data_IF_194959386651
#
_entry.id   IF_194959386651
#
_cell.length_a   1.000
_cell.length_b   1.000
_cell.length_c   1.000
_cell.angle_alpha   90.00
_cell.angle_beta   90.00
_cell.angle_gamma   90.00
#
_symmetry.space_group_name_H-M   'P 1'
#
loop_
_entity.id
_entity.type
_entity.pdbx_description
1 polymer ?
#
# COMPACT_ATOMS: atom_id res chain seq x y z
N UNK A 1 -7.08 35.57 -10.99
CA UNK A 1 -5.70 34.35 -11.27
C UNK A 1 -6.42 33.23 -10.48
N UNK A 2 -6.93 32.31 -10.58
CA UNK A 2 -7.38 30.82 -10.38
C UNK A 2 -6.02 30.43 -9.82
N UNK A 3 -5.86 30.31 -8.68
CA UNK A 3 -4.57 28.84 -8.04
C UNK A 3 -5.28 28.05 -8.63
N UNK A 4 -4.29 27.36 -9.06
CA UNK A 4 -4.76 25.48 -9.68
C UNK A 4 -4.11 24.84 -8.20
N UNK A 5 -5.34 24.40 -7.68
CA UNK A 5 -5.27 24.04 -6.26
C UNK A 5 -4.89 22.11 -6.62
N UNK A 6 -5.35 21.99 -8.48
CA UNK A 6 -4.74 20.62 -8.91
C UNK A 6 -3.27 20.40 -9.01
N UNK A 7 -2.40 21.21 -9.42
CA UNK A 7 -1.32 20.92 -9.82
C UNK A 7 -0.48 20.95 -8.54
N UNK A 8 -0.32 21.58 -7.70
CA UNK A 8 0.24 21.28 -6.01
C UNK A 8 -0.03 20.12 -4.88
N UNK A 9 -1.08 19.45 -5.45
CA UNK A 9 -1.82 17.96 -5.31
C UNK A 9 -1.02 17.11 -5.74
N UNK A 10 -0.97 17.22 -7.18
CA UNK A 10 -0.46 16.21 -7.77
C UNK A 10 1.46 16.47 -7.94
N UNK A 11 1.70 17.44 -7.82
CA UNK A 11 3.33 17.08 -7.50
C UNK A 11 3.51 16.91 -6.30
N UNK A 12 2.99 17.51 -5.38
CA UNK A 12 2.69 16.48 -3.95
C UNK A 12 2.83 14.87 -3.57
N UNK A 13 2.01 14.55 -4.11
CA UNK A 13 1.78 13.11 -4.42
C UNK A 13 2.72 12.35 -5.21
N UNK A 14 3.01 12.57 -6.44
CA UNK A 14 4.12 12.13 -7.18
C UNK A 14 5.54 12.45 -6.22
N UNK A 15 6.20 13.14 -5.47
CA UNK A 15 7.10 13.37 -4.37
C UNK A 15 6.95 12.10 -3.50
N UNK A 16 5.62 12.19 -2.73
CA UNK A 16 5.73 10.79 -2.05
C UNK A 16 6.08 9.38 -2.62
N UNK A 17 5.45 8.91 -3.50
CA UNK A 17 5.43 8.08 -4.36
C UNK A 17 6.84 7.91 -4.57
N UNK A 18 7.83 8.68 -5.31
CA UNK A 18 8.92 8.71 -5.50
C UNK A 18 9.87 8.25 -4.61
N UNK A 19 10.08 9.22 -3.33
CA UNK A 19 10.54 8.83 -2.07
C UNK A 19 10.15 7.40 -1.19
N UNK A 20 8.92 7.26 -1.51
CA UNK A 20 8.75 5.66 -1.02
C UNK A 20 9.38 4.45 -1.84
N UNK A 21 9.41 4.57 -3.49
CA UNK A 21 9.99 3.83 -4.58
C UNK A 21 11.51 4.09 -3.95
N UNK A 22 12.40 5.19 -4.03
CA UNK A 22 13.45 5.06 -3.62
C UNK A 22 13.82 4.24 -2.43
N UNK A 23 13.09 4.35 -1.30
CA UNK A 23 12.80 3.55 -0.13
C UNK A 23 13.02 2.23 -0.43
N UNK A 24 12.17 1.62 -1.52
CA UNK A 24 12.20 0.29 -1.52
C UNK A 24 13.43 0.03 -2.84
N UNK A 25 14.15 0.72 -3.60
CA UNK A 25 15.44 0.36 -4.46
C UNK A 25 16.41 0.28 -2.95
N UNK A 26 16.86 0.76 -2.10
CA UNK A 26 17.65 0.30 -1.26
C UNK A 26 17.47 -0.86 -0.36
N UNK A 27 15.70 -1.57 -0.12
CA UNK A 27 15.52 -2.41 0.09
C UNK A 27 16.57 -3.96 -1.30
N UNK A 28 16.25 -3.27 -2.03
CA UNK A 28 16.66 -4.19 -3.75
C UNK A 28 18.26 -4.35 -3.37
N UNK A 29 18.94 -3.36 -3.16
CA UNK A 29 20.07 -3.25 -3.15
C UNK A 29 20.77 -4.22 -2.11
N UNK A 30 19.67 -4.08 -0.50
CA UNK A 30 20.07 -5.07 0.41
C UNK A 30 19.80 -6.41 0.35
N UNK A 31 19.41 -6.77 -0.81
CA UNK A 31 18.83 -8.43 -0.97
C UNK A 31 17.55 -8.52 -0.58
N UNK A 32 17.27 -7.79 0.33
CA UNK A 32 15.88 -7.43 1.30
C UNK A 32 15.02 -8.15 -0.04
N UNK A 33 14.86 -7.28 -1.06
CA UNK A 33 13.38 -7.61 -2.11
C UNK A 33 14.44 -8.07 -3.77
N UNK A 34 13.57 -8.70 -3.99
CA UNK A 34 13.80 -9.53 -5.67
C UNK A 34 14.03 -8.39 -6.83
N UNK A 35 12.69 -7.38 -6.29
CA UNK A 35 13.00 -6.30 -8.01
C UNK A 35 12.03 -5.47 -7.47
N UNK A 36 11.52 -4.39 -7.92
CA UNK A 36 10.91 -3.00 -7.50
C UNK A 36 10.91 -2.47 -8.92
N UNK A 37 9.25 -2.52 -9.41
CA UNK A 37 9.26 -1.68 -10.79
C UNK A 37 8.08 -0.47 -10.03
N UNK A 38 8.67 1.03 -10.85
CA UNK A 38 7.59 1.71 -10.48
C UNK A 38 6.76 1.87 -12.21
N UNK A 39 5.24 2.51 -12.06
CA UNK A 39 4.53 2.61 -12.71
C UNK A 39 4.42 1.28 -14.23
N UNK A 40 4.01 0.19 -13.73
CA UNK A 40 3.45 -0.92 -14.29
C UNK A 40 2.68 -0.64 -15.85
N UNK A 41 2.75 -0.91 -16.45
CA UNK A 41 2.15 -1.29 -17.94
C UNK A 41 1.29 -2.17 -17.93
N UNK A 42 0.28 -2.57 -18.56
CA UNK A 42 -0.57 -3.54 -18.93
C UNK A 42 -1.59 -4.07 -17.86
N UNK A 43 -1.84 -5.49 -17.70
CA UNK A 43 -2.46 -5.66 -16.80
C UNK A 43 -2.23 -5.57 -15.14
N UNK A 44 -1.23 -5.35 -14.90
CA UNK A 44 -0.63 -4.97 -13.79
C UNK A 44 -0.96 -2.95 -13.24
N UNK A 45 -1.04 -2.46 -14.49
CA UNK A 45 -0.96 -0.79 -14.74
C UNK A 45 -2.18 -0.37 -13.71
N UNK A 46 -3.73 -1.21 -13.62
CA UNK A 46 -4.65 -0.44 -12.77
C UNK A 46 -4.55 -0.29 -11.23
N UNK A 47 -4.31 0.67 -10.58
CA UNK A 47 -4.55 1.11 -9.59
C UNK A 47 -3.41 0.99 -8.91
N UNK A 48 -1.85 0.74 -9.06
CA UNK A 48 -0.92 -0.05 -9.07
C UNK A 48 0.44 0.96 -9.55
N UNK A 49 0.71 1.89 -8.28
CA UNK A 49 1.71 2.84 -8.47
C UNK A 49 2.95 2.08 -8.53
N UNK A 50 3.55 1.43 -7.52
CA UNK A 50 4.38 0.65 -7.39
C UNK A 50 4.07 -1.45 -7.30
N UNK A 51 5.58 -1.80 -8.38
CA UNK A 51 5.31 -3.55 -7.86
C UNK A 51 6.95 -3.78 -7.29
N UNK A 52 6.22 -4.70 -5.84
CA UNK A 52 7.56 -5.57 -5.31
C UNK A 52 7.47 -6.94 -5.45
N UNK A 53 8.69 -7.43 -5.83
CA UNK A 53 8.63 -8.53 -5.56
C UNK A 53 9.48 -9.78 -5.30
N UNK A 54 9.10 -10.41 -4.15
CA UNK A 54 10.20 -10.89 -3.25
C UNK A 54 10.72 -12.30 -3.17
N UNK A 55 12.08 -13.19 -2.58
CA UNK A 55 12.10 -14.45 -3.13
C UNK A 55 11.23 -15.10 -2.95
N UNK A 56 10.70 -16.50 -3.19
CA UNK A 56 9.70 -16.94 -2.78
C UNK A 56 8.55 -16.52 -3.58
N UNK A 57 8.33 -15.86 -4.60
CA UNK A 57 7.43 -15.59 -5.74
C UNK A 57 6.67 -14.57 -5.07
N UNK A 58 6.40 -14.37 -3.89
CA UNK A 58 5.18 -13.27 -3.36
C UNK A 58 5.77 -11.48 -4.13
N UNK A 59 4.09 -11.53 -4.05
CA UNK A 59 4.46 -10.07 -5.22
C UNK A 59 3.32 -9.03 -4.64
N UNK A 60 3.52 -8.23 -4.30
CA UNK A 60 3.10 -6.81 -3.32
C UNK A 60 2.74 -5.83 -4.87
N UNK A 61 1.10 -5.34 -4.77
CA UNK A 61 0.95 -4.63 -5.73
C UNK A 61 0.59 -3.40 -4.95
N UNK A 62 1.14 -2.15 -4.54
CA UNK A 62 1.27 -0.88 -3.91
C UNK A 62 0.48 0.73 -4.71
N UNK A 63 -0.81 1.14 -4.23
CA UNK A 63 -1.36 2.20 -4.14
C UNK A 63 -0.47 2.70 -3.07
N UNK A 64 0.02 4.22 -4.24
CA UNK A 64 1.03 5.27 -2.66
C UNK A 64 -0.33 6.14 -2.96
N UNK A 65 -1.08 6.82 -1.73
CA UNK A 65 -1.93 7.95 -1.41
C UNK A 65 -1.37 8.68 -0.10
N UNK A 66 -0.79 9.62 -0.61
CA UNK A 66 -0.02 10.27 1.02
C UNK A 66 -1.39 11.08 1.87
N UNK A 67 -2.43 11.80 1.24
CA UNK A 67 -3.58 12.28 1.69
C UNK A 67 -4.91 11.86 1.48
N UNK A 68 -5.82 11.93 2.23
CA UNK A 68 -7.42 11.93 1.87
C UNK A 68 -7.66 13.30 1.90
N UNK A 69 -7.36 14.38 0.78
CA UNK A 69 -8.14 15.80 1.05
C UNK A 69 -7.44 16.27 2.14
N UNK A 70 -8.67 16.88 2.65
CA UNK A 70 -8.40 17.41 4.24
C UNK A 70 -8.37 16.52 5.50
N UNK A 71 -8.79 15.73 5.54
CA UNK A 71 -9.35 14.38 6.59
C UNK A 71 -7.52 13.85 7.18
N UNK A 72 -7.90 13.45 8.35
CA UNK A 72 -7.06 13.49 9.19
C UNK A 72 -6.56 11.69 9.29
N UNK A 73 -7.40 11.10 8.32
CA UNK A 73 -7.66 9.40 8.29
C UNK A 73 -8.64 9.04 7.18
N UNK A 74 -7.95 7.53 7.06
CA UNK A 74 -8.89 6.92 6.27
C UNK A 74 -10.40 6.70 6.51
N UNK A 75 -11.02 6.00 5.68
CA UNK A 75 -12.28 5.79 6.06
C UNK A 75 -12.75 4.80 4.78
N UNK A 76 -13.58 3.92 4.97
CA UNK A 76 -14.38 2.64 4.18
C UNK A 76 -14.58 3.52 2.39
N UNK A 77 -15.30 4.48 2.93
CA UNK A 77 -15.58 5.50 1.93
C UNK A 77 -14.87 6.26 0.81
N UNK A 78 -13.46 6.43 1.82
CA UNK A 78 -12.42 7.20 0.93
C UNK A 78 -11.89 6.09 0.16
N UNK A 79 -11.13 4.74 0.89
CA UNK A 79 -10.90 3.85 0.01
C UNK A 79 -11.42 3.48 -1.52
N UNK A 80 -13.07 3.61 -1.03
CA UNK A 80 -13.82 3.04 -2.63
C UNK A 80 -14.09 3.90 -3.26
N UNK A 81 -14.22 5.16 -3.28
CA UNK A 81 -13.87 6.19 -3.86
C UNK A 81 -12.39 6.19 -4.55
N UNK A 82 -11.26 6.17 -3.95
CA UNK A 82 -9.80 5.90 -4.95
C UNK A 82 -9.56 4.60 -5.09
N UNK A 83 -10.80 3.42 -5.52
CA UNK A 83 -11.04 2.18 -5.73
C UNK A 83 -10.14 0.91 -5.48
N UNK A 84 -9.70 1.33 -4.07
CA UNK A 84 -8.97 0.62 -3.66
C UNK A 84 -9.82 -1.20 -3.94
N UNK A 85 -10.88 -0.98 -3.50
CA UNK A 85 -11.37 -2.45 -3.66
C UNK A 85 -12.07 -3.51 -4.82
N UNK A 86 -11.71 -2.66 -6.15
CA UNK A 86 -11.59 -2.67 -7.17
C UNK A 86 -10.23 -3.61 -7.75
N UNK A 87 -8.99 -2.50 -7.35
CA UNK A 87 -7.82 -2.98 -7.46
C UNK A 87 -7.33 -4.04 -6.73
N UNK A 88 -7.54 -4.54 -5.26
CA UNK A 88 -7.94 -5.56 -4.63
C UNK A 88 -7.96 -6.94 -5.32
N UNK A 89 -9.31 -7.02 -6.08
CA UNK A 89 -9.71 -7.53 -6.64
C UNK A 89 -9.14 -8.23 -8.03
N UNK A 90 -8.57 -7.33 -8.77
CA UNK A 90 -7.54 -7.29 -9.63
C UNK A 90 -6.75 -8.18 -9.77
N UNK A 91 -5.80 -7.36 -8.47
CA UNK A 91 -3.89 -7.99 -8.67
C UNK A 91 -4.25 -9.05 -7.09
N UNK A 92 -4.63 -9.07 -6.15
CA UNK A 92 -5.06 -10.52 -5.62
C UNK A 92 -5.67 -11.65 -5.75
N UNK A 93 -5.14 -12.38 -6.91
CA UNK A 93 -5.73 -13.44 -7.37
C UNK A 93 -5.45 -15.45 -6.57
N UNK A 94 -4.15 -14.88 -6.19
CA UNK A 94 -3.67 -16.04 -5.21
C UNK A 94 -2.90 -15.30 -3.62
N UNK A 95 -2.34 -16.50 -2.68
CA UNK A 95 -2.06 -15.81 -1.69
C UNK A 95 -0.47 -15.34 -1.20
N UNK A 96 -0.10 -15.27 -3.02
CA UNK A 96 1.00 -14.35 -2.85
C UNK A 96 1.34 -13.71 -4.05
N UNK A 97 -0.08 -13.05 -3.70
CA UNK A 97 -0.07 -11.71 -4.52
C UNK A 97 -1.04 -10.57 -3.25
N UNK A 98 -0.39 -10.02 -2.75
CA UNK A 98 -0.50 -9.10 -1.32
C UNK A 98 -1.13 -7.18 -2.26
N UNK A 99 -2.02 -6.45 -1.79
CA UNK A 99 -2.44 -5.08 -1.98
C UNK A 99 -1.84 -4.37 -1.09
N UNK A 100 -0.79 -3.90 -0.91
CA UNK A 100 -0.21 -2.36 0.00
C UNK A 100 -0.94 -1.23 -0.32
N UNK A 101 -1.89 -0.67 0.54
CA UNK A 101 -2.08 0.76 0.33
C UNK A 101 -1.09 1.80 1.27
N UNK A 102 -0.09 2.72 0.65
CA UNK A 102 0.44 3.20 1.24
C UNK A 102 0.58 4.38 1.63
N UNK A 103 0.35 5.12 2.79
CA UNK A 103 -0.30 6.40 2.96
C UNK A 103 0.55 6.87 4.45
N UNK A 104 0.22 8.23 4.12
CA UNK A 104 1.00 8.95 5.21
C UNK A 104 -0.41 9.01 6.38
N UNK A 105 -1.40 8.70 6.38
CA UNK A 105 -3.11 8.98 6.91
C UNK A 105 -2.85 7.24 7.67
N UNK A 106 -3.15 7.40 8.99
CA UNK A 106 -3.68 6.25 10.15
C UNK A 106 -4.81 5.02 9.06
N UNK A 107 -5.26 4.16 9.52
CA UNK A 107 -6.73 3.59 9.36
C UNK A 107 -6.15 2.38 10.25
N UNK A 108 -6.56 2.58 11.52
CA UNK A 108 -6.08 1.70 12.90
C UNK A 108 -6.99 0.59 12.36
N UNK A 109 -8.36 0.90 12.41
CA UNK A 109 -9.58 -0.09 13.00
C UNK A 109 -9.38 -1.03 11.63
N UNK A 110 -8.96 -0.75 10.61
CA UNK A 110 -8.76 -1.57 9.43
C UNK A 110 -7.55 -2.07 9.05
N UNK A 111 -7.04 -1.99 9.74
CA UNK A 111 -5.25 -2.37 9.76
C UNK A 111 -5.22 -3.72 11.33
N UNK A 112 -5.97 -3.35 12.06
CA UNK A 112 -6.15 -4.35 13.29
C UNK A 112 -7.33 -5.42 13.13
N UNK A 113 -8.33 -4.85 11.83
CA UNK A 113 -8.70 -6.19 10.99
C UNK A 113 -8.25 -6.67 10.65
N UNK A 114 -7.18 -6.35 9.79
CA UNK A 114 -6.30 -7.43 8.59
C UNK A 114 -5.77 -8.42 9.59
N UNK A 115 -5.13 -7.84 10.74
CA UNK A 115 -4.09 -8.38 11.35
C UNK A 115 -4.87 -9.46 12.15
N UNK A 116 -6.02 -9.30 12.61
CA UNK A 116 -6.80 -9.67 13.72
C UNK A 116 -6.76 -11.29 11.98
N UNK A 117 -7.50 -10.83 10.93
CA UNK A 117 -7.86 -11.83 9.61
C UNK A 117 -6.40 -12.76 9.70
N UNK A 118 -5.06 -12.26 9.07
CA UNK A 118 -4.01 -12.78 9.22
C UNK A 118 -3.43 -13.68 10.63
N UNK A 119 -3.66 -13.41 11.16
CA UNK A 119 -3.76 -14.32 12.68
C UNK A 119 -4.71 -15.55 13.13
N UNK A 120 -5.37 -15.45 11.98
CA UNK A 120 -6.82 -17.09 12.27
C UNK A 120 -6.35 -17.64 11.62
N UNK A 121 -6.16 -19.11 12.00
CA UNK A 121 -6.14 -20.16 11.45
C UNK A 121 -6.74 -19.92 10.08
N UNK A 122 -8.40 -20.04 10.18
CA UNK A 122 -9.45 -20.07 9.76
C UNK A 122 -10.59 -18.81 9.44
N UNK A 123 -11.00 -18.71 8.27
CA UNK A 123 -12.18 -17.55 8.29
C UNK A 123 -13.12 -18.02 9.36
N UNK A 124 -13.60 -19.60 9.71
CA UNK A 124 -14.41 -19.46 10.66
C UNK A 124 -13.94 -19.26 12.08
N UNK A 125 -12.56 -19.35 12.66
CA UNK A 125 -11.89 -18.80 13.67
C UNK A 125 -12.08 -17.33 13.57
N UNK A 126 -11.74 -16.60 12.15
CA UNK A 126 -11.35 -15.24 12.05
C UNK A 126 -13.46 -14.41 12.81
N UNK A 127 -14.27 -15.13 12.57
CA UNK A 127 -15.54 -14.60 12.67
C UNK A 127 -16.09 -15.22 13.56
N UNK A 128 -15.57 -15.91 14.20
CA UNK A 128 -16.03 -16.06 15.76
C UNK A 128 -15.70 -15.70 16.82
N UNK A 129 -13.88 -15.76 16.70
CA UNK A 129 -13.18 -15.02 17.94
C UNK A 129 -12.68 -13.91 17.84
N UNK A 130 -12.86 -13.33 16.58
CA UNK A 130 -12.20 -11.70 16.20
C UNK A 130 -13.35 -10.84 15.98
N UNK A 131 -13.96 -11.12 15.10
CA UNK A 131 -15.40 -10.43 15.02
C UNK A 131 -16.59 -10.21 16.47
N UNK A 132 -16.18 -10.18 17.86
CA UNK A 132 -16.46 -10.05 18.91
C UNK A 132 -17.11 -9.10 19.21
N UNK A 133 -16.64 -7.59 18.76
CA UNK A 133 -17.47 -7.20 18.82
C UNK A 133 -18.35 -5.91 18.06
N UNK A 134 -19.28 -5.57 18.02
CA UNK A 134 -20.39 -4.78 17.16
C UNK A 134 -19.21 -3.70 15.97
N UNK A 135 -18.48 -3.11 16.62
CA UNK A 135 -17.42 -2.09 15.64
C UNK A 135 -17.11 -2.93 14.58
N UNK A 136 -16.15 -4.27 15.25
CA UNK A 136 -15.55 -5.30 14.34
C UNK A 136 -16.69 -5.91 13.56
N UNK A 137 -17.62 -6.12 13.80
CA UNK A 137 -18.63 -6.95 13.01
C UNK A 137 -19.03 -5.92 11.71
N UNK A 138 -19.26 -4.61 11.97
CA UNK A 138 -19.77 -3.52 10.66
C UNK A 138 -19.08 -2.98 10.01
N UNK A 139 -17.67 -3.12 10.39
CA UNK A 139 -16.01 -2.96 9.42
C UNK A 139 -15.93 -4.27 8.93
N UNK A 140 -16.20 -5.03 9.14
CA UNK A 140 -16.15 -6.58 8.11
C UNK A 140 -17.49 -6.49 7.41
N UNK A 141 -18.50 -6.11 7.69
CA UNK A 141 -19.86 -5.43 6.96
C UNK A 141 -19.46 -4.51 5.79
N UNK A 142 -18.90 -3.41 5.61
CA UNK A 142 -18.49 -2.87 5.00
C UNK A 142 -17.46 -3.43 4.04
N UNK A 143 -16.35 -3.75 4.45
CA UNK A 143 -15.79 -4.22 3.79
C UNK A 143 -15.51 -4.93 2.88
N UNK A 144 -16.80 -6.19 3.07
CA UNK A 144 -17.52 -7.10 2.46
C UNK A 144 -18.32 -6.82 1.43
N UNK A 145 -18.88 -5.70 2.08
CA UNK A 145 -20.22 -4.73 0.78
C UNK A 145 -19.56 -3.92 -0.20
N UNK A 146 -18.11 -3.25 -0.01
CA UNK A 146 -17.13 -2.60 -0.94
C UNK A 146 -16.74 -3.31 -1.88
N UNK A 147 -16.59 -4.66 -1.56
CA UNK A 147 -16.12 -5.76 -2.39
C UNK A 147 -17.05 -6.28 -3.31
N UNK A 148 -18.41 -6.36 -3.33
CA UNK A 148 -19.24 -6.54 -3.93
C UNK A 148 -19.79 -8.07 -3.71
N UNK A 149 -19.31 -8.21 -2.16
CA UNK A 149 -19.35 -9.86 -1.65
C UNK A 149 -20.88 -9.98 -0.76
N UNK A 150 -22.21 -10.96 -0.67
CA UNK A 150 -22.91 -11.10 -0.55
C UNK A 150 -22.61 -11.70 1.68
N UNK A 151 -23.93 -12.38 1.59
CA UNK A 151 -23.49 -12.56 3.09
C UNK A 151 -23.22 -14.39 3.63
N UNK A 152 -23.25 -15.18 2.22
CA UNK A 152 -23.28 -16.46 2.23
C UNK A 152 -21.46 -17.09 3.19
N UNK A 153 -21.60 -18.16 3.69
CA UNK A 153 -20.28 -18.93 3.83
C UNK A 153 -19.16 -17.75 3.07
N UNK A 154 -19.78 -18.60 1.65
CA UNK A 154 -18.55 -18.12 0.39
C UNK A 154 -17.93 -17.17 0.42
N UNK A 155 -18.94 -16.06 0.59
CA UNK A 155 -18.83 -14.46 0.39
C UNK A 155 -17.81 -14.35 1.70
N UNK A 156 -18.06 -14.53 3.05
CA UNK A 156 -17.30 -14.49 4.27
C UNK A 156 -16.06 -14.52 4.38
N UNK A 157 -15.69 -15.98 3.46
CA UNK A 157 -14.47 -16.69 3.23
C UNK A 157 -13.63 -15.83 2.40
N UNK A 158 -14.22 -15.33 1.03
CA UNK A 158 -13.94 -14.69 0.00
C UNK A 158 -12.99 -13.20 0.52
N UNK A 159 -14.44 -12.58 1.53
CA UNK A 159 -13.62 -11.22 2.13
C UNK A 159 -12.57 -11.46 3.21
N UNK A 160 -12.72 -12.37 4.16
CA UNK A 160 -11.62 -12.97 5.00
C UNK A 160 -10.09 -13.03 4.40
N UNK A 161 -10.06 -13.80 3.19
CA UNK A 161 -8.85 -14.47 2.25
C UNK A 161 -8.49 -12.74 1.62
N UNK A 162 -9.09 -11.63 1.37
CA UNK A 162 -8.77 -10.17 0.90
C UNK A 162 -8.51 -9.60 1.81
N UNK A 163 -9.05 -9.67 2.90
CA UNK A 163 -8.15 -8.85 4.35
C UNK A 163 -7.14 -9.90 5.13
N UNK A 164 -6.82 -10.91 4.58
CA UNK A 164 -5.36 -11.85 4.72
C UNK A 164 -4.15 -11.00 3.61
N UNK A 165 -4.88 -10.41 2.57
CA UNK A 165 -3.60 -10.24 1.33
C UNK A 165 -3.53 -8.80 0.98
N UNK A 166 -4.58 -7.59 2.01
CA UNK A 166 -4.31 -6.13 2.25
C UNK A 166 -3.74 -5.88 2.83
N UNK A 167 -2.08 -4.88 3.18
CA UNK A 167 -2.17 -4.44 3.85
C UNK A 167 -2.30 -2.56 4.02
N UNK A 168 -2.13 -1.99 5.09
CA UNK A 168 -2.00 -0.53 5.24
C UNK A 168 -0.12 -0.19 6.01
N UNK A 169 0.17 0.33 4.71
CA UNK A 169 1.25 0.50 5.02
C UNK A 169 1.39 2.32 5.71
N UNK A 170 1.64 2.58 6.66
CA UNK A 170 0.96 4.18 7.06
C UNK A 170 3.00 4.77 7.14
N UNK A 171 3.37 5.54 6.28
CA UNK A 171 4.40 6.29 6.45
C UNK A 171 3.95 7.45 6.36
N UNK A 172 4.99 7.66 7.32
CA UNK A 172 4.98 9.79 7.41
C UNK A 172 5.47 10.33 6.43
N UNK A 173 5.29 11.56 5.61
CA UNK A 173 5.84 11.99 4.98
C UNK A 173 7.49 12.11 4.90
N UNK A 174 7.97 12.76 6.83
CA UNK A 174 9.22 12.75 7.18
C UNK A 174 9.83 11.22 7.27
N UNK A 175 9.34 10.06 7.45
CA UNK A 175 9.87 9.04 7.83
C UNK A 175 10.16 8.55 6.22
N UNK A 176 9.37 8.86 4.80
CA UNK A 176 9.99 8.79 3.66
C UNK A 176 11.07 9.43 3.53
N UNK A 177 10.93 10.90 4.18
CA UNK A 177 12.43 11.72 3.33
C UNK A 177 13.42 11.54 4.42
N UNK A 178 13.08 10.73 5.43
CA UNK A 178 14.32 10.35 6.92
C UNK A 178 15.14 10.23 6.76
N UNK A 179 16.40 10.02 7.55
CA UNK A 179 17.68 9.93 7.62
C UNK A 179 17.92 8.67 7.71
N UNK A 180 17.36 7.41 7.99
CA UNK A 180 17.41 5.88 7.81
C UNK A 180 17.89 5.72 6.25
N UNK A 181 17.77 6.21 5.71
CA UNK A 181 18.12 5.26 3.86
C UNK A 181 19.19 6.29 3.36
N UNK A 182 19.55 7.61 4.02
CA UNK A 182 20.66 7.83 3.99
C UNK A 182 21.83 7.42 4.54
N UNK A 183 21.94 6.71 6.09
CA UNK A 183 22.55 6.35 6.60
C UNK A 183 23.31 4.55 5.76
N UNK A 184 21.91 4.11 5.16
CA UNK A 184 21.37 2.34 4.76
C UNK A 184 22.62 2.97 3.18
N UNK A 185 22.41 3.98 2.24
CA UNK A 185 22.59 4.76 1.02
C UNK A 185 24.53 4.85 1.44
N UNK A 186 24.84 5.49 2.45
CA UNK A 186 26.08 5.76 3.15
C UNK A 186 26.73 4.53 3.31
N UNK A 187 26.14 3.42 3.75
CA UNK A 187 26.71 2.09 3.97
C UNK A 187 27.36 1.55 2.91
N UNK A 188 26.09 1.60 1.46
CA UNK A 188 26.80 0.73 0.77
C UNK A 188 27.48 1.69 -0.22
N UNK A 189 27.76 2.86 -0.36
CA UNK A 189 28.24 3.93 -1.34
C UNK A 189 29.68 4.56 -0.60
N UNK A 190 30.68 4.93 -1.58
CA UNK A 190 31.59 5.90 -1.05
C UNK A 190 31.71 6.71 -0.74
N UNK A 191 30.55 7.48 -1.81
CA UNK A 191 30.12 9.01 -1.60
C UNK A 191 29.31 9.70 -0.35
N UNK A 192 28.83 10.75 -0.68
CA UNK A 192 27.54 11.56 0.48
C UNK A 192 26.16 10.96 0.20
N UNK A 193 25.75 10.58 1.13
CA UNK A 193 24.19 9.87 0.95
C UNK A 193 23.46 11.01 0.52
N UNK A 194 23.43 12.07 0.41
CA UNK A 194 22.72 13.26 0.08
C UNK A 194 22.39 12.54 -1.83
N UNK A 195 23.75 12.98 -1.99
CA UNK A 195 24.13 13.05 -3.62
C UNK A 195 23.78 11.68 -4.08
N UNK A 196 23.96 10.86 -3.07
CA UNK A 196 23.51 9.62 -3.83
C UNK A 196 22.20 9.11 -3.69
N UNK A 197 21.20 9.37 -2.73
CA UNK A 197 19.96 9.71 -2.54
C UNK A 197 18.98 10.73 -3.72
N UNK A 198 19.94 11.57 -4.08
CA UNK A 198 19.42 12.48 -5.12
C UNK A 198 19.59 12.49 -6.47
N UNK A 199 21.01 11.45 -7.06
CA UNK A 199 20.93 10.68 -8.19
C UNK A 199 19.52 9.38 -7.93
N UNK A 200 19.62 8.52 -7.07
CA UNK A 200 18.25 7.72 -7.22
C UNK A 200 16.97 8.43 -7.33
N UNK A 201 16.45 9.36 -6.95
CA UNK A 201 15.01 10.35 -7.25
C UNK A 201 15.48 10.95 -8.68
N UNK A 202 16.42 11.31 -9.15
CA UNK A 202 16.58 11.60 -10.64
C UNK A 202 16.59 10.98 -11.36
N UNK A 203 16.53 9.39 -11.08
CA UNK A 203 16.45 8.43 -11.70
C UNK A 203 14.96 7.98 -12.19
N UNK A 204 13.96 8.17 -11.18
CA UNK A 204 12.72 8.32 -11.38
C UNK A 204 12.21 9.20 -11.85
N UNK A 205 12.80 10.14 -12.39
CA UNK A 205 12.37 11.58 -13.03
C UNK A 205 12.56 11.07 -14.40
N UNK A 206 13.46 10.27 -15.36
CA UNK A 206 13.86 10.57 -16.36
C UNK A 206 13.63 9.63 -16.88
N UNK A 207 12.57 8.17 -16.16
CA UNK A 207 12.17 6.87 -16.82
C UNK A 207 11.00 7.71 -18.18
N UNK A 208 10.28 8.73 -17.86
CA UNK A 208 9.18 8.73 -18.55
C UNK A 208 9.37 9.16 -20.26
N UNK A 209 10.01 8.09 -20.64
CA UNK A 209 10.50 8.15 -22.68
C UNK A 209 9.55 6.91 -22.89
#
# INVERSE_FOLDING_TARGET
MAFELGGRADKFGNRYERRYFVSLMAKVLQGGLLSVQSEPTGDDESGTDIIVEYQGGRKDFHQCKARNGSNEHWTMSALARHKVFQHIKEHVKTEQNHFVFVTALPFVALNDLCLAARNSDSCQRFVTNQLTTHGRKNLFDQWRKNLGLGETAADQEQAAFYLRQFEICTLSDDSVEGDQWKYVLGSMFTGNPDDVYDVLLNLTENDNY
#
